data_IF_687360219987
#
_entry.id   IF_687360219987
#
_cell.length_a   1.000
_cell.length_b   1.000
_cell.length_c   1.000
_cell.angle_alpha   90.00
_cell.angle_beta   90.00
_cell.angle_gamma   90.00
#
_symmetry.space_group_name_H-M   'P 1'
#
loop_
_entity.id
_entity.type
_entity.pdbx_description
1 polymer ?
#
# COMPACT_ATOMS: atom_id res chain seq x y z
N UNK A 1 52.65 46.18 50.18
CA UNK A 1 52.23 45.13 49.71
C UNK A 1 51.53 45.61 48.60
N UNK A 2 52.28 45.30 47.49
CA UNK A 2 51.34 46.10 45.84
C UNK A 2 50.26 45.17 45.06
N UNK A 3 49.13 46.07 44.58
CA UNK A 3 48.06 45.35 43.33
C UNK A 3 48.07 45.33 42.38
N UNK A 4 48.23 44.29 41.66
CA UNK A 4 47.40 44.12 40.58
C UNK A 4 45.98 43.56 40.30
N UNK A 5 45.59 43.23 39.26
CA UNK A 5 44.61 42.74 38.86
C UNK A 5 44.00 42.68 37.01
N UNK A 6 43.69 42.32 36.45
CA UNK A 6 42.95 41.27 36.24
C UNK A 6 42.29 39.85 35.51
N UNK A 7 41.19 39.73 35.51
CA UNK A 7 41.34 38.01 34.65
C UNK A 7 39.74 37.76 34.33
N UNK A 8 39.28 38.10 33.10
CA UNK A 8 37.89 37.24 32.21
C UNK A 8 37.83 37.35 30.95
N UNK A 9 37.04 37.07 30.11
CA UNK A 9 35.88 36.78 30.51
C UNK A 9 35.85 34.81 29.57
N UNK A 10 34.97 34.18 30.51
CA UNK A 10 33.91 33.05 29.49
C UNK A 10 32.81 33.33 28.82
N UNK A 11 32.57 33.97 27.82
CA UNK A 11 31.36 33.50 27.03
C UNK A 11 31.26 32.52 25.50
N UNK A 12 30.57 31.94 26.16
CA UNK A 12 30.21 30.36 24.93
C UNK A 12 28.89 30.91 23.89
N UNK A 13 29.37 31.46 22.79
CA UNK A 13 28.82 32.05 21.75
C UNK A 13 28.69 30.93 20.74
N UNK A 14 27.24 30.38 20.36
CA UNK A 14 26.54 29.02 19.95
C UNK A 14 26.88 29.51 18.19
N UNK A 15 27.40 29.45 16.89
CA UNK A 15 27.36 29.46 16.02
C UNK A 15 27.01 28.38 14.98
N UNK A 16 25.81 28.10 14.92
CA UNK A 16 25.56 27.32 13.72
C UNK A 16 25.89 27.46 12.31
N UNK A 17 26.96 26.84 12.33
CA UNK A 17 27.46 26.92 11.07
C UNK A 17 27.03 25.75 9.42
N UNK A 18 26.19 25.55 9.29
CA UNK A 18 25.87 25.00 7.79
C UNK A 18 26.72 25.45 6.95
N UNK A 19 27.58 24.04 6.67
CA UNK A 19 28.82 23.60 5.66
C UNK A 19 27.96 22.57 4.62
N UNK A 20 27.40 23.14 3.54
CA UNK A 20 27.23 22.55 2.41
C UNK A 20 28.27 22.16 2.16
N UNK A 21 28.99 20.83 1.47
CA UNK A 21 29.92 20.75 0.88
C UNK A 21 29.78 19.43 -0.23
N UNK A 22 30.10 19.38 -1.68
CA UNK A 22 29.32 18.89 -3.11
C UNK A 22 29.93 17.84 -2.82
N UNK A 23 29.35 17.03 -3.80
CA UNK A 23 29.79 15.21 -3.75
C UNK A 23 30.96 14.75 -4.61
N UNK A 24 31.63 14.32 -4.36
CA UNK A 24 32.40 13.73 -4.59
C UNK A 24 32.65 12.37 -5.11
N UNK A 25 32.90 12.45 -6.30
CA UNK A 25 33.36 10.97 -6.99
C UNK A 25 34.61 9.65 -6.61
N UNK A 26 34.00 8.84 -5.89
CA UNK A 26 34.76 7.77 -5.25
C UNK A 26 35.78 6.97 -6.99
N UNK A 27 36.72 7.80 -7.20
CA UNK A 27 37.00 6.46 -8.07
C UNK A 27 38.82 6.30 -7.08
N UNK A 28 39.15 5.36 -6.61
CA UNK A 28 39.89 5.25 -6.10
C UNK A 28 41.13 3.75 -6.80
N UNK A 29 42.05 4.46 -6.96
CA UNK A 29 43.28 4.35 -7.70
C UNK A 29 44.38 3.86 -6.80
N UNK A 30 44.41 2.18 -6.29
CA UNK A 30 45.39 2.33 -5.35
C UNK A 30 46.95 2.52 -6.08
N UNK A 31 48.03 2.96 -5.20
CA UNK A 31 49.17 2.99 -5.99
C UNK A 31 50.13 2.00 -5.07
N UNK A 32 50.45 1.33 -5.95
CA UNK A 32 52.12 0.38 -5.59
C UNK A 32 51.82 -1.08 -4.80
N UNK A 33 51.68 -1.84 -5.43
CA UNK A 33 51.63 -3.86 -4.57
C UNK A 33 52.85 -4.24 -5.83
N UNK A 34 54.06 -4.36 -5.20
CA UNK A 34 54.80 -4.99 -6.12
C UNK A 34 54.59 -6.58 -6.02
N UNK A 35 53.81 -7.29 -6.61
CA UNK A 35 53.52 -9.00 -6.69
C UNK A 35 53.27 -9.26 -8.22
N UNK A 36 54.26 -9.96 -9.15
CA UNK A 36 54.25 -10.79 -9.97
C UNK A 36 53.98 -11.49 -10.18
N UNK A 37 52.68 -11.44 -11.88
CA UNK A 37 51.73 -11.72 -12.32
C UNK A 37 52.49 -12.74 -13.62
N UNK A 38 52.68 -14.23 -14.01
CA UNK A 38 52.82 -14.78 -15.10
C UNK A 38 51.99 -14.44 -16.12
N UNK A 39 52.10 -14.31 -17.20
CA UNK A 39 50.98 -14.16 -18.60
C UNK A 39 51.36 -15.41 -18.99
N UNK A 40 50.23 -16.07 -19.28
CA UNK A 40 50.00 -17.29 -20.37
C UNK A 40 50.06 -16.71 -21.90
N UNK A 41 50.51 -16.80 -22.61
CA UNK A 41 50.56 -16.53 -24.15
C UNK A 41 48.77 -16.93 -24.90
N UNK A 42 48.44 -16.29 -25.70
CA UNK A 42 47.82 -17.27 -26.62
C UNK A 42 48.50 -18.75 -27.16
N UNK A 43 46.91 -18.99 -28.09
CA UNK A 43 47.12 -20.24 -28.52
C UNK A 43 47.60 -21.57 -28.06
N UNK A 44 45.86 -22.06 -27.27
CA UNK A 44 45.72 -23.14 -26.82
C UNK A 44 43.78 -23.12 -27.13
N UNK A 45 42.89 -23.75 -28.19
CA UNK A 45 41.76 -24.44 -28.16
C UNK A 45 41.30 -24.34 -29.17
N UNK A 46 41.27 -25.60 -29.94
CA UNK A 46 40.61 -25.27 -31.14
C UNK A 46 39.59 -26.53 -30.85
N UNK A 47 38.39 -26.46 -31.39
CA UNK A 47 37.32 -27.30 -31.17
C UNK A 47 36.66 -27.76 -30.40
N UNK A 48 35.37 -27.54 -29.67
CA UNK A 48 34.35 -28.17 -29.62
C UNK A 48 32.96 -27.39 -29.86
N UNK A 49 32.23 -26.57 -30.92
CA UNK A 49 30.99 -26.54 -31.23
C UNK A 49 29.97 -27.17 -32.38
N UNK A 50 29.23 -28.30 -31.71
CA UNK A 50 27.95 -28.91 -32.81
C UNK A 50 27.27 -29.29 -31.63
N UNK A 51 26.04 -27.93 -31.23
CA UNK A 51 24.73 -28.27 -31.07
C UNK A 51 23.98 -26.66 -30.76
N UNK A 52 23.13 -26.05 -31.37
CA UNK A 52 21.98 -25.46 -31.04
C UNK A 52 21.94 -24.46 -31.86
N UNK A 53 20.80 -24.46 -32.52
CA UNK A 53 20.25 -23.54 -34.00
C UNK A 53 19.97 -22.29 -32.91
N UNK A 54 19.94 -21.14 -33.45
CA UNK A 54 19.46 -19.84 -33.00
C UNK A 54 18.12 -19.68 -33.53
N UNK A 55 16.94 -19.62 -32.32
CA UNK A 55 15.75 -18.99 -32.89
C UNK A 55 15.75 -17.51 -33.46
N UNK A 56 15.14 -17.24 -34.59
CA UNK A 56 15.52 -15.86 -35.36
C UNK A 56 14.41 -15.06 -34.44
N UNK A 57 15.19 -14.56 -34.31
CA UNK A 57 14.55 -12.92 -33.53
C UNK A 57 13.88 -11.76 -34.84
N UNK A 58 12.77 -11.29 -35.24
CA UNK A 58 12.59 -9.74 -36.26
C UNK A 58 13.05 -8.84 -35.78
N UNK A 59 13.56 -8.46 -36.82
CA UNK A 59 14.76 -7.27 -36.67
C UNK A 59 13.93 -5.92 -37.15
N UNK A 60 13.26 -5.15 -36.03
CA UNK A 60 12.75 -3.86 -36.15
C UNK A 60 14.04 -2.78 -36.25
N UNK A 61 13.83 -2.07 -37.48
CA UNK A 61 15.23 -1.21 -37.86
C UNK A 61 14.51 0.09 -37.49
N UNK A 62 15.75 0.84 -36.51
CA UNK A 62 15.48 2.28 -36.60
C UNK A 62 17.32 2.96 -36.71
N UNK A 63 17.29 3.20 -37.78
CA UNK A 63 18.51 4.15 -38.18
C UNK A 63 18.03 5.79 -37.55
N UNK A 64 19.06 6.14 -36.58
CA UNK A 64 18.47 7.31 -36.15
C UNK A 64 20.26 7.79 -35.27
N UNK A 65 20.83 8.76 -35.89
CA UNK A 65 21.79 9.07 -35.11
C UNK A 65 21.55 10.36 -34.17
N UNK A 66 21.03 10.30 -33.18
CA UNK A 66 20.69 11.23 -31.99
C UNK A 66 21.75 12.03 -31.00
N UNK A 67 22.60 12.19 -31.37
CA UNK A 67 23.62 13.55 -31.24
C UNK A 67 23.08 14.22 -29.60
N UNK A 68 23.33 13.55 -28.75
CA UNK A 68 22.96 13.98 -27.01
C UNK A 68 23.41 15.02 -26.50
N UNK A 69 22.22 16.53 -27.01
CA UNK A 69 23.13 18.11 -26.47
C UNK A 69 22.61 18.16 -25.44
N UNK A 70 23.16 17.84 -24.26
CA UNK A 70 23.00 18.45 -22.73
C UNK A 70 23.04 19.62 -22.99
N UNK A 71 22.10 20.71 -23.00
CA UNK A 71 21.89 22.17 -22.22
C UNK A 71 21.32 21.97 -20.54
N UNK A 72 22.41 22.62 -20.02
CA UNK A 72 22.81 22.67 -18.18
C UNK A 72 21.73 24.30 -18.61
N UNK A 73 20.70 24.07 -17.44
CA UNK A 73 20.18 25.34 -17.04
C UNK A 73 20.17 25.58 -15.86
N UNK A 74 21.30 26.85 -15.63
CA UNK A 74 21.56 27.02 -14.12
C UNK A 74 20.55 28.02 -13.73
N UNK A 75 19.33 28.09 -12.82
CA UNK A 75 18.79 28.67 -12.32
C UNK A 75 19.56 29.38 -11.12
N UNK A 76 19.63 30.56 -10.94
CA UNK A 76 20.04 31.32 -10.03
C UNK A 76 18.96 31.91 -9.04
N UNK A 77 18.98 31.16 -7.73
CA UNK A 77 18.15 31.68 -7.07
C UNK A 77 18.42 33.39 -6.49
N UNK A 78 17.28 34.24 -6.38
CA UNK A 78 17.82 35.41 -5.86
C UNK A 78 16.83 35.40 -4.56
N UNK A 79 17.66 35.10 -3.42
CA UNK A 79 16.76 35.75 -2.28
C UNK A 79 16.86 37.69 -1.69
N UNK A 80 15.88 38.27 -1.67
CA UNK A 80 15.79 39.23 -1.16
C UNK A 80 15.76 39.55 0.11
N UNK A 81 16.60 39.68 1.33
CA UNK A 81 16.57 39.95 2.71
C UNK A 81 16.88 42.03 2.34
N UNK A 82 14.94 41.97 3.12
CA UNK A 82 15.22 43.46 3.98
C UNK A 82 14.55 43.10 5.21
N UNK A 83 15.26 43.88 6.12
CA UNK A 83 14.84 43.79 7.91
C UNK A 83 14.84 44.53 8.06
N UNK A 84 14.36 44.94 9.51
CA UNK A 84 14.23 46.15 10.24
C UNK A 84 14.18 45.99 11.35
N UNK A 85 15.11 45.96 12.63
CA UNK A 85 14.89 46.63 14.29
C UNK A 85 14.68 48.14 14.43
N UNK A 86 13.53 47.89 16.01
CA UNK A 86 13.70 49.03 16.79
C UNK A 86 13.34 48.17 17.85
N UNK A 87 13.50 49.21 18.78
CA UNK A 87 13.95 48.74 20.61
C UNK A 87 13.34 49.63 21.21
N UNK A 88 12.46 49.20 21.99
CA UNK A 88 12.35 50.08 23.68
C UNK A 88 12.11 48.96 24.94
N UNK A 89 12.24 50.02 26.37
CA UNK A 89 11.92 49.11 27.52
C UNK A 89 11.41 50.46 28.30
N UNK A 90 11.23 50.48 29.88
CA UNK A 90 10.41 49.55 30.21
C UNK A 90 9.40 49.52 31.38
N UNK A 91 8.52 49.18 32.02
CA UNK A 91 7.64 49.29 33.08
C UNK A 91 6.69 49.09 32.77
N UNK A 92 5.63 48.81 34.13
CA UNK A 92 5.67 48.48 35.58
C UNK A 92 4.74 47.79 36.22
N UNK A 93 5.09 48.13 37.60
CA UNK A 93 4.62 46.57 38.68
C UNK A 93 3.00 46.50 38.73
N UNK A 94 2.67 45.25 39.25
CA UNK A 94 1.52 44.98 40.00
C UNK A 94 1.65 44.05 40.94
N UNK A 95 2.07 43.72 42.06
CA UNK A 95 2.02 43.46 43.58
C UNK A 95 1.06 41.83 42.97
N UNK A 96 1.79 41.19 44.10
CA UNK A 96 0.67 39.57 44.68
C UNK A 96 1.46 38.66 45.44
N UNK A 97 1.53 38.58 46.39
CA UNK A 97 2.24 37.70 47.73
C UNK A 97 1.89 36.28 47.87
N UNK A 98 2.63 35.40 47.73
CA UNK A 98 2.15 33.48 48.05
C UNK A 98 1.63 33.29 49.25
N UNK A 99 1.25 32.00 48.89
CA UNK A 99 1.01 31.24 50.04
C UNK A 99 1.84 29.99 49.71
N UNK A 100 2.01 29.07 50.31
CA UNK A 100 3.12 28.15 51.18
C UNK A 100 2.50 26.90 52.00
N UNK A 101 2.74 25.86 50.94
CA UNK A 101 2.48 24.48 51.25
C UNK A 101 1.56 23.79 52.49
N UNK A 102 1.39 22.66 52.57
CA UNK A 102 0.84 21.56 53.23
C UNK A 102 0.75 20.35 52.81
N UNK A 103 1.95 19.39 53.37
CA UNK A 103 2.32 18.37 53.28
C UNK A 103 1.84 17.28 54.16
N UNK A 104 1.12 16.20 53.54
CA UNK A 104 0.76 14.95 54.49
C UNK A 104 1.61 13.95 53.88
N UNK A 105 2.50 12.74 54.97
CA UNK A 105 2.74 11.78 54.63
C UNK A 105 1.57 10.51 55.37
N UNK A 106 1.95 9.82 55.31
CA UNK A 106 1.35 8.09 55.54
C UNK A 106 0.19 7.71 54.53
N UNK A 107 0.18 5.75 54.23
CA UNK A 107 0.95 4.91 54.88
C UNK A 107 1.65 4.07 54.00
N UNK A 108 2.59 2.82 54.48
CA UNK A 108 3.28 1.94 53.67
C UNK A 108 2.28 0.57 54.00
N UNK A 109 2.01 0.06 52.58
CA UNK A 109 1.44 -1.04 52.45
C UNK A 109 1.97 -1.98 51.94
N UNK A 110 2.62 -3.72 52.36
CA UNK A 110 3.31 -4.18 51.69
C UNK A 110 2.49 -5.41 51.23
N UNK A 111 2.82 -5.79 49.48
CA UNK A 111 2.02 -6.70 49.26
C UNK A 111 3.23 -7.76 48.95
N UNK A 112 3.08 -8.80 49.68
CA UNK A 112 3.89 -10.15 48.92
C UNK A 112 4.25 -10.61 47.72
N UNK A 113 5.37 -11.80 47.46
CA UNK A 113 5.34 -11.89 46.35
C UNK A 113 4.33 -13.64 46.49
N UNK A 114 3.32 -13.67 45.44
CA UNK A 114 3.05 -14.91 45.28
C UNK A 114 3.49 -15.53 43.90
N UNK A 115 4.64 -16.58 44.43
CA UNK A 115 4.69 -17.89 43.26
C UNK A 115 3.34 -18.71 43.78
N UNK A 116 3.24 -19.28 42.87
CA UNK A 116 2.84 -20.70 42.34
C UNK A 116 2.14 -21.02 41.16
N UNK A 117 2.66 -22.72 40.93
CA UNK A 117 1.86 -23.67 40.19
C UNK A 117 0.69 -23.12 39.31
N UNK A 118 0.97 -23.31 37.66
CA UNK A 118 1.91 -24.41 37.22
C UNK A 118 0.38 -25.60 37.10
N UNK A 119 -0.76 -25.36 36.55
CA UNK A 119 -1.69 -26.36 36.14
C UNK A 119 -1.48 -27.48 34.80
N UNK A 120 -0.93 -28.92 34.77
CA UNK A 120 -0.93 -29.46 33.56
C UNK A 120 -2.22 -30.46 33.48
N UNK A 121 -3.09 -30.42 32.39
CA UNK A 121 -4.04 -31.39 32.26
C UNK A 121 -3.50 -31.53 30.24
N UNK A 122 -3.88 -33.00 30.31
CA UNK A 122 -3.35 -33.99 28.74
C UNK A 122 -5.03 -34.00 28.91
N UNK A 123 -5.07 -34.24 27.44
CA UNK A 123 -6.12 -34.55 26.84
C UNK A 123 -7.36 -35.31 27.31
N UNK A 124 -8.23 -35.70 26.42
CA UNK A 124 -8.88 -36.92 25.65
C UNK A 124 -9.67 -36.46 24.22
N UNK A 125 -9.73 -36.90 23.52
CA UNK A 125 -10.19 -37.15 22.53
C UNK A 125 -11.49 -37.74 22.87
N UNK A 126 -12.43 -37.46 21.88
CA UNK A 126 -13.70 -38.66 21.58
C UNK A 126 -14.06 -37.93 20.02
N UNK A 127 -13.86 -39.29 19.07
CA UNK A 127 -14.78 -39.32 17.97
C UNK A 127 -16.13 -39.48 18.09
N UNK A 128 -17.44 -38.98 16.70
CA UNK A 128 -18.18 -39.61 16.95
C UNK A 128 -18.66 -39.36 15.28
N UNK A 129 -18.34 -40.65 14.61
CA UNK A 129 -18.99 -40.65 13.08
C UNK A 129 -20.55 -40.74 13.46
N UNK A 130 -21.11 -39.76 12.24
CA UNK A 130 -22.82 -39.69 12.09
C UNK A 130 -22.81 -39.38 10.84
N UNK A 131 -22.15 -39.66 9.87
CA UNK A 131 -23.21 -39.94 8.22
C UNK A 131 -24.72 -40.30 8.12
N UNK A 132 -25.50 -39.50 7.62
CA UNK A 132 -26.82 -40.07 7.16
C UNK A 132 -27.00 -39.47 6.01
N UNK A 133 -26.86 -40.19 4.66
CA UNK A 133 -27.87 -39.45 3.54
C UNK A 133 -29.18 -38.96 2.71
N UNK A 134 -29.40 -37.49 2.45
CA UNK A 134 -31.23 -37.65 2.41
C UNK A 134 -31.05 -37.56 0.58
N UNK A 135 -32.04 -37.36 -0.01
CA UNK A 135 -31.71 -37.70 -1.55
C UNK A 135 -32.66 -36.38 -1.92
N UNK A 136 -32.55 -35.54 -3.03
CA UNK A 136 -33.66 -34.41 -3.30
C UNK A 136 -34.55 -34.79 -3.68
N UNK A 137 -35.81 -34.07 -3.44
CA UNK A 137 -37.02 -34.23 -4.64
C UNK A 137 -36.91 -33.65 -5.36
N UNK A 138 -37.43 -34.60 -6.61
CA UNK A 138 -37.54 -33.35 -7.80
C UNK A 138 -38.67 -32.66 -8.37
N UNK A 139 -39.24 -31.46 -8.79
CA UNK A 139 -40.58 -31.11 -9.34
C UNK A 139 -39.85 -30.21 -10.76
N UNK A 140 -40.78 -30.70 -11.31
CA UNK A 140 -40.86 -30.13 -13.14
C UNK A 140 -40.63 -28.96 -13.71
N UNK A 141 -39.61 -28.29 -14.24
CA UNK A 141 -39.82 -27.33 -15.23
C UNK A 141 -41.42 -27.47 -15.85
N UNK A 142 -42.18 -26.41 -16.23
CA UNK A 142 -43.50 -26.10 -17.11
C UNK A 142 -42.99 -25.48 -18.23
N UNK A 143 -43.28 -25.65 -19.46
CA UNK A 143 -43.00 -24.84 -20.63
C UNK A 143 -44.20 -24.80 -20.87
N UNK A 144 -44.55 -23.55 -21.63
CA UNK A 144 -45.80 -22.81 -22.45
C UNK A 144 -45.22 -22.63 -23.89
N UNK A 145 -46.05 -22.40 -25.13
CA UNK A 145 -45.93 -21.67 -26.31
C UNK A 145 -46.96 -20.67 -25.90
N UNK A 146 -46.93 -19.40 -26.93
CA UNK A 146 -47.03 -19.36 -28.01
C UNK A 146 -46.93 -18.11 -28.71
N UNK A 147 -46.04 -17.62 -29.92
CA UNK A 147 -46.13 -17.11 -31.36
C UNK A 147 -46.23 -16.07 -31.22
N UNK A 148 -45.45 -15.18 -32.12
CA UNK A 148 -45.46 -14.41 -33.86
C UNK A 148 -46.28 -12.90 -33.86
N UNK A 149 -45.33 -11.65 -33.99
CA UNK A 149 -46.50 -10.47 -34.63
C UNK A 149 -45.05 -9.80 -35.60
N UNK A 150 -45.44 -9.45 -36.76
CA UNK A 150 -44.56 -9.01 -37.54
C UNK A 150 -45.04 -8.51 -38.77
N UNK A 151 -44.41 -7.44 -38.98
CA UNK A 151 -44.61 -6.07 -40.02
C UNK A 151 -44.35 -4.93 -39.87
N UNK A 152 -43.47 -4.20 -40.47
CA UNK A 152 -43.70 -3.33 -41.46
C UNK A 152 -44.10 -1.96 -41.20
N UNK A 153 -43.81 -1.10 -41.26
CA UNK A 153 -42.72 -0.23 -42.56
C UNK A 153 -42.95 0.72 -42.92
N UNK A 154 -41.88 1.79 -43.78
CA UNK A 154 -42.00 3.06 -44.66
C UNK A 154 -40.74 3.57 -44.73
N UNK A 155 -40.29 4.60 -45.74
CA UNK A 155 -39.55 5.67 -45.88
C UNK A 155 -40.64 6.91 -46.04
N UNK A 156 -40.26 8.17 -46.70
CA UNK A 156 -39.10 8.82 -47.18
C UNK A 156 -39.02 10.52 -46.68
N UNK A 157 -38.57 11.47 -47.66
CA UNK A 157 -37.33 11.45 -48.47
C UNK A 157 -36.49 12.50 -48.51
N UNK A 158 -36.01 13.28 -49.53
CA UNK A 158 -35.20 14.38 -50.05
C UNK A 158 -35.48 16.01 -49.78
N UNK A 159 -34.97 17.10 -49.77
CA UNK A 159 -33.86 17.64 -49.89
C UNK A 159 -33.24 18.98 -50.15
N UNK A 160 -32.27 18.93 -50.13
CA UNK A 160 -31.34 20.44 -50.97
C UNK A 160 -32.20 21.87 -50.93
N UNK A 161 -31.09 22.68 -50.72
CA UNK A 161 -30.33 23.62 -51.26
C UNK A 161 -29.78 24.94 -51.05
N UNK A 162 -28.62 25.28 -51.16
CA UNK A 162 -27.96 26.43 -51.41
C UNK A 162 -28.03 27.67 -49.72
N UNK A 163 -26.52 27.86 -49.83
CA UNK A 163 -26.24 29.46 -49.87
C UNK A 163 -24.90 29.74 -49.50
N UNK A 164 -23.96 31.18 -50.03
CA UNK A 164 -22.84 31.11 -50.12
C UNK A 164 -22.81 32.18 -49.19
N UNK A 165 -21.79 32.29 -48.37
CA UNK A 165 -20.95 33.97 -47.78
C UNK A 165 -19.92 33.68 -46.91
N UNK A 166 -19.37 34.43 -46.51
CA UNK A 166 -18.25 34.23 -45.63
C UNK A 166 -17.62 35.88 -45.92
N UNK A 167 -16.83 36.40 -44.72
CA UNK A 167 -16.85 36.14 -43.46
C UNK A 167 -17.07 37.40 -42.48
N UNK A 168 -16.92 37.16 -41.01
CA UNK A 168 -17.23 37.86 -40.19
C UNK A 168 -16.13 37.64 -38.77
N UNK A 169 -15.30 38.62 -38.35
CA UNK A 169 -14.70 37.96 -37.21
C UNK A 169 -15.46 38.43 -35.74
N UNK A 170 -14.86 37.18 -35.19
CA UNK A 170 -15.68 37.87 -33.81
C UNK A 170 -14.69 37.15 -32.84
N UNK A 171 -14.00 37.97 -32.35
CA UNK A 171 -13.38 37.28 -31.32
C UNK A 171 -13.93 36.38 -30.18
N UNK A 172 -13.46 34.97 -29.71
CA UNK A 172 -13.46 33.76 -29.07
C UNK A 172 -12.35 34.57 -27.97
N UNK A 173 -13.07 34.98 -26.83
CA UNK A 173 -12.63 35.11 -25.32
C UNK A 173 -12.51 33.67 -24.89
N UNK A 174 -11.42 33.39 -24.62
CA UNK A 174 -10.97 31.93 -23.79
C UNK A 174 -11.37 32.45 -22.43
N UNK A 175 -12.28 32.54 -21.91
CA UNK A 175 -12.90 31.94 -20.70
C UNK A 175 -12.51 30.15 -20.48
N UNK A 176 -10.87 30.76 -19.31
CA UNK A 176 -10.31 28.97 -19.15
C UNK A 176 -10.80 28.52 -18.16
N UNK A 177 -12.86 28.39 -18.27
CA UNK A 177 -13.61 27.59 -17.39
C UNK A 177 -12.65 25.85 -17.40
N UNK A 178 -11.84 25.82 -16.28
CA UNK A 178 -11.51 24.44 -15.65
C UNK A 178 -12.53 23.46 -15.54
N UNK A 179 -13.53 23.00 -16.56
CA UNK A 179 -14.05 21.60 -16.35
C UNK A 179 -12.96 20.80 -15.49
N UNK A 180 -13.57 20.71 -14.42
CA UNK A 180 -12.89 19.72 -13.34
C UNK A 180 -12.99 18.35 -14.05
N UNK A 181 -13.27 17.76 -14.80
CA UNK A 181 -13.39 16.13 -15.31
C UNK A 181 -13.29 15.13 -14.12
N UNK A 182 -14.62 15.37 -13.26
CA UNK A 182 -14.79 14.25 -12.22
C UNK A 182 -14.64 12.85 -12.61
N UNK A 183 -13.45 11.96 -12.62
CA UNK A 183 -12.64 11.13 -12.96
C UNK A 183 -14.55 10.24 -12.03
N UNK A 184 -14.85 9.09 -13.44
CA UNK A 184 -16.34 8.29 -13.39
C UNK A 184 -15.24 7.13 -12.18
N UNK A 185 -13.96 6.96 -12.41
CA UNK A 185 -13.51 5.54 -11.67
C UNK A 185 -13.84 5.30 -10.57
N UNK A 186 -14.16 3.74 -10.17
CA UNK A 186 -14.21 3.49 -9.02
C UNK A 186 -13.50 4.06 -7.53
N UNK A 187 -11.96 4.82 -7.64
CA UNK A 187 -11.54 5.31 -6.72
C UNK A 187 -12.64 6.24 -5.45
N UNK A 188 -13.48 6.97 -6.31
CA UNK A 188 -14.36 7.46 -5.05
C UNK A 188 -15.69 7.02 -4.30
N UNK A 189 -15.16 5.46 -4.72
CA UNK A 189 -16.27 4.19 -3.77
C UNK A 189 -15.03 3.98 -2.66
N UNK A 190 -14.25 3.50 -3.30
CA UNK A 190 -12.86 2.92 -2.47
C UNK A 190 -12.03 3.69 -1.81
N UNK A 191 -11.69 4.94 -1.78
CA UNK A 191 -11.23 5.48 -1.08
C UNK A 191 -12.06 6.54 -0.46
N UNK A 192 -11.83 7.43 0.54
CA UNK A 192 -12.61 8.24 1.21
C UNK A 192 -12.28 9.01 1.87
N UNK A 193 -12.49 10.47 2.15
CA UNK A 193 -11.38 11.57 2.72
C UNK A 193 -12.02 11.34 4.37
N UNK A 194 -11.16 11.50 5.34
CA UNK A 194 -11.29 12.05 6.66
C UNK A 194 -12.64 12.47 6.98
N UNK A 195 -13.35 13.73 5.71
CA UNK A 195 -14.32 14.23 6.30
C UNK A 195 -15.82 13.28 6.13
N UNK A 196 -15.55 12.41 4.93
CA UNK A 196 -16.92 11.25 4.35
C UNK A 196 -16.57 10.62 5.51
N UNK A 197 -15.44 10.52 6.07
CA UNK A 197 -15.77 9.33 7.43
C UNK A 197 -16.18 9.80 8.50
N UNK A 198 -15.76 11.30 8.80
CA UNK A 198 -17.00 11.80 9.92
C UNK A 198 -17.84 12.11 9.99
N UNK A 199 -18.40 12.51 8.38
CA UNK A 199 -20.04 12.53 8.19
C UNK A 199 -20.81 11.42 8.55
N UNK A 200 -20.05 9.98 8.62
CA UNK A 200 -20.12 8.69 8.73
C UNK A 200 -20.15 8.08 9.97
N UNK A 201 -20.05 8.38 10.91
CA UNK A 201 -19.72 8.53 12.33
C UNK A 201 -20.85 8.58 13.17
N UNK A 202 -21.31 7.06 13.56
CA UNK A 202 -23.31 6.67 13.72
C UNK A 202 -23.79 6.22 13.60
N UNK A 203 -23.51 5.92 12.05
CA UNK A 203 -24.31 5.61 11.12
C UNK A 203 -23.97 3.78 10.87
N UNK A 204 -25.70 2.83 11.54
CA UNK A 204 -25.78 2.11 11.89
C UNK A 204 -25.20 0.79 10.67
N UNK A 205 -25.23 1.46 9.55
CA UNK A 205 -24.76 1.00 8.39
C UNK A 205 -23.12 0.90 8.20
N UNK A 206 -22.69 1.34 8.88
CA UNK A 206 -21.05 1.42 8.61
C UNK A 206 -19.98 1.14 9.51
N UNK A 207 -19.33 0.49 9.29
CA UNK A 207 -17.97 0.12 10.46
C UNK A 207 -17.05 0.33 9.87
N UNK A 208 -15.93 1.85 10.96
CA UNK A 208 -14.93 2.20 10.91
C UNK A 208 -13.83 1.03 11.55
N UNK A 209 -12.57 0.67 11.07
CA UNK A 209 -11.89 -0.35 11.40
C UNK A 209 -10.47 0.12 11.45
N UNK A 210 -9.70 0.09 12.60
CA UNK A 210 -8.37 0.10 13.07
C UNK A 210 -7.92 -0.66 12.41
N UNK A 211 -7.05 -0.73 11.66
CA UNK A 211 -6.26 -1.73 11.19
C UNK A 211 -4.19 -1.60 11.53
N UNK A 212 -4.00 -0.33 12.17
CA UNK A 212 -3.09 -0.20 12.58
C UNK A 212 -2.10 -1.65 12.92
N UNK A 213 -1.01 -2.06 12.43
CA UNK A 213 -0.46 -2.53 13.25
C UNK A 213 1.14 -2.39 12.32
N UNK A 214 2.05 -3.23 14.05
CA UNK A 214 3.72 -2.84 13.65
C UNK A 214 4.01 -4.54 14.53
N UNK A 215 5.33 -4.89 13.71
CA UNK A 215 5.64 -6.15 14.43
C UNK A 215 6.68 -5.98 15.71
N UNK A 216 6.65 -4.30 15.96
CA UNK A 216 7.53 -3.92 17.15
C UNK A 216 7.11 -2.91 18.08
N UNK A 217 5.70 -3.05 17.45
CA UNK A 217 4.52 -2.39 19.09
C UNK A 217 3.28 -2.88 18.92
N UNK A 218 3.08 -2.84 20.32
CA UNK A 218 1.22 -3.23 20.59
C UNK A 218 0.70 -2.09 19.54
N UNK A 219 -0.06 -2.65 18.52
CA UNK A 219 -0.99 -1.03 17.82
C UNK A 219 -2.26 -1.87 18.40
N UNK A 220 -2.48 -2.73 19.45
CA UNK A 220 -3.88 -2.80 19.98
C UNK A 220 -3.63 -2.05 21.26
N UNK A 221 -2.76 -1.57 21.83
CA UNK A 221 -2.75 -0.36 22.67
C UNK A 221 -2.74 0.72 22.32
N UNK A 222 -2.34 0.86 21.12
CA UNK A 222 -2.35 2.17 20.71
C UNK A 222 -3.67 2.88 20.21
N UNK A 223 -4.65 1.80 19.70
CA UNK A 223 -6.08 1.92 19.63
C UNK A 223 -7.09 1.97 20.62
N UNK A 224 -6.03 1.14 21.99
CA UNK A 224 -7.00 1.67 23.35
C UNK A 224 -6.99 3.04 23.73
N UNK A 225 -5.75 3.68 23.52
CA UNK A 225 -5.05 5.04 23.86
C UNK A 225 -5.70 6.03 22.84
N UNK A 226 -6.08 5.85 21.67
CA UNK A 226 -6.53 6.77 20.61
C UNK A 226 -6.95 6.25 19.79
N UNK A 227 -8.01 5.99 18.93
CA UNK A 227 -8.78 5.83 17.53
C UNK A 227 -9.88 6.91 17.04
N UNK A 228 -10.03 6.57 15.85
CA UNK A 228 -11.06 7.39 14.99
C UNK A 228 -12.49 6.38 15.68
N UNK A 229 -13.26 7.89 16.22
CA UNK A 229 -14.76 7.23 17.08
C UNK A 229 -15.33 6.06 16.02
N UNK A 230 -15.77 5.57 16.96
CA UNK A 230 -16.60 4.28 16.52
C UNK A 230 -15.66 2.77 15.65
N UNK A 231 -14.81 3.41 15.95
CA UNK A 231 -13.68 2.35 15.24
C UNK A 231 -13.89 1.08 16.13
N UNK A 232 -13.38 -0.17 15.45
CA UNK A 232 -12.97 -1.51 15.80
C UNK A 232 -11.56 -2.06 15.61
N UNK A 233 -11.46 -2.37 16.24
CA UNK A 233 -10.01 -3.10 15.84
C UNK A 233 -9.30 -4.47 15.01
N UNK A 234 -8.53 -4.41 14.33
CA UNK A 234 -8.65 -5.56 13.47
C UNK A 234 -6.47 -5.84 13.39
N UNK A 235 -6.28 -6.62 13.66
CA UNK A 235 -5.02 -7.52 14.21
C UNK A 235 -4.57 -8.43 12.64
N UNK A 236 -3.86 -7.66 11.64
CA UNK A 236 -3.21 -8.49 10.33
C UNK A 236 -2.95 -10.08 11.02
N UNK A 237 -2.00 -10.06 12.13
CA UNK A 237 -1.51 -11.05 12.50
C UNK A 237 -2.50 -12.03 12.69
N UNK A 238 -3.69 -11.93 13.85
CA UNK A 238 -4.21 -12.66 14.75
C UNK A 238 -5.84 -12.68 13.26
N UNK A 239 -6.02 -12.19 13.59
CA UNK A 239 -7.45 -11.80 12.62
C UNK A 239 -7.59 -11.39 10.95
N UNK A 240 -6.66 -12.03 10.39
CA UNK A 240 -6.45 -12.20 8.95
C UNK A 240 -5.57 -12.61 8.49
N UNK A 241 -4.77 -12.84 9.39
CA UNK A 241 -4.04 -14.32 8.71
C UNK A 241 -4.22 -15.98 9.31
N UNK A 242 -4.13 -17.22 8.51
CA UNK A 242 -4.49 -18.49 8.37
C UNK A 242 -2.95 -18.44 9.47
N UNK A 243 -2.95 -19.27 10.57
CA UNK A 243 -2.03 -20.10 11.31
C UNK A 243 -1.19 -20.80 10.30
N UNK A 244 0.36 -20.63 10.44
CA UNK A 244 1.54 -20.75 9.82
C UNK A 244 1.66 -22.40 9.42
N UNK A 245 1.94 -23.02 7.90
CA UNK A 245 2.35 -24.02 7.81
C UNK A 245 3.62 -24.78 8.98
N UNK A 246 3.56 -26.13 9.01
CA UNK A 246 4.48 -26.50 9.53
C UNK A 246 6.13 -25.86 8.84
N UNK A 247 6.11 -26.09 7.48
CA UNK A 247 7.23 -25.77 7.17
C UNK A 247 7.53 -24.67 7.51
N UNK A 248 6.84 -23.33 8.16
CA UNK A 248 7.26 -22.05 8.61
C UNK A 248 7.21 -21.05 8.02
N UNK A 249 6.99 -21.45 6.41
CA UNK A 249 5.93 -20.63 5.58
C UNK A 249 5.56 -21.19 4.73
N UNK A 250 4.61 -20.05 3.49
CA UNK A 250 4.57 -18.99 3.84
C UNK A 250 3.69 -18.60 5.28
N UNK A 251 3.32 -17.64 6.03
CA UNK A 251 3.00 -17.15 7.33
C UNK A 251 1.66 -16.62 7.40
N UNK A 252 1.34 -15.59 6.42
CA UNK A 252 0.75 -14.43 6.20
C UNK A 252 -0.52 -14.86 5.81
N UNK A 253 -0.96 -15.88 5.02
CA UNK A 253 -1.94 -16.46 3.87
C UNK A 253 -3.42 -15.77 4.52
N UNK A 254 -4.12 -15.76 3.69
CA UNK A 254 -5.99 -15.17 4.01
C UNK A 254 -6.18 -16.73 5.37
N UNK A 255 -6.89 -15.86 6.22
CA UNK A 255 -7.69 -17.53 6.81
C UNK A 255 -8.61 -18.17 5.47
N UNK A 256 -9.20 -19.45 6.08
CA UNK A 256 -10.36 -19.56 6.03
C UNK A 256 -11.15 -19.08 5.90
N UNK A 257 -12.46 -19.21 4.61
CA UNK A 257 -13.71 -18.63 4.92
C UNK A 257 -14.15 -18.55 6.26
N UNK A 258 -14.45 -19.91 6.56
CA UNK A 258 -15.18 -19.85 7.81
C UNK A 258 -14.58 -19.03 9.50
N UNK A 259 -13.20 -19.00 9.11
CA UNK A 259 -12.57 -18.31 10.54
C UNK A 259 -12.35 -16.54 9.91
N UNK A 260 -12.46 -16.60 9.05
CA UNK A 260 -13.03 -15.14 8.45
C UNK A 260 -14.02 -14.63 8.31
N UNK A 261 -14.99 -15.51 8.55
CA UNK A 261 -16.76 -14.87 8.77
C UNK A 261 -16.51 -14.66 10.55
N UNK A 262 -15.79 -15.43 11.36
CA UNK A 262 -15.82 -15.55 12.52
C UNK A 262 -15.23 -14.05 13.27
N UNK A 263 -14.14 -13.91 12.27
CA UNK A 263 -13.87 -12.41 12.80
C UNK A 263 -14.44 -11.35 12.57
N UNK A 264 -15.19 -11.13 11.36
CA UNK A 264 -16.22 -10.23 10.51
C UNK A 264 -17.30 -10.20 11.66
N UNK A 265 -18.05 -11.09 11.98
CA UNK A 265 -18.89 -11.35 12.53
C UNK A 265 -18.56 -10.81 13.98
N UNK A 266 -17.37 -10.99 14.87
CA UNK A 266 -16.81 -10.78 15.91
C UNK A 266 -16.77 -8.77 15.98
N UNK A 267 -16.46 -8.59 14.73
CA UNK A 267 -16.01 -7.04 14.36
C UNK A 267 -17.28 -6.23 14.28
N UNK A 268 -18.42 -7.26 13.98
CA UNK A 268 -19.88 -6.90 13.50
C UNK A 268 -20.04 -6.06 12.19
N UNK A 269 -19.21 -6.85 10.99
CA UNK A 269 -19.57 -6.70 10.11
C UNK A 269 -20.49 -7.97 9.46
N UNK A 270 -21.56 -7.40 8.64
CA UNK A 270 -22.10 -8.33 8.21
C UNK A 270 -22.01 -8.16 6.62
N UNK A 271 -23.02 -8.54 5.92
CA UNK A 271 -23.00 -8.86 4.10
C UNK A 271 -23.65 -7.51 3.96
N UNK A 272 -23.92 -6.51 4.19
CA UNK A 272 -24.37 -5.37 3.88
C UNK A 272 -23.78 -4.25 4.29
N UNK A 273 -22.72 -4.64 5.62
CA UNK A 273 -21.91 -3.55 6.52
C UNK A 273 -20.98 -2.51 5.23
N UNK A 274 -20.95 -1.58 5.14
CA UNK A 274 -20.05 -0.41 4.51
C UNK A 274 -19.09 -0.45 4.92
N UNK A 275 -17.63 -1.20 5.10
CA UNK A 275 -16.65 -1.14 6.15
C UNK A 275 -15.72 0.68 5.51
N UNK A 276 -15.36 0.90 6.59
CA UNK A 276 -14.10 2.07 6.20
C UNK A 276 -13.22 1.72 7.17
N UNK A 277 -11.53 0.93 6.69
CA UNK A 277 -10.30 0.81 6.76
C UNK A 277 -9.31 1.75 7.23
N UNK A 278 -8.71 1.79 7.90
CA UNK A 278 -7.86 2.69 8.00
C UNK A 278 -6.19 2.30 8.96
N UNK A 279 -5.32 2.78 8.65
CA UNK A 279 -3.90 2.44 9.69
C UNK A 279 -2.98 3.63 9.69
N UNK A 280 -2.06 3.46 10.09
CA UNK A 280 -1.33 4.74 10.40
C UNK A 280 -0.06 4.42 9.20
N UNK A 281 0.31 4.15 8.07
CA UNK A 281 0.88 4.07 7.05
C UNK A 281 0.29 3.73 5.86
N UNK A 282 -0.42 5.50 5.24
CA UNK A 282 -1.13 5.14 3.45
C UNK A 282 -1.86 4.22 3.74
N UNK A 283 -2.38 3.52 4.51
CA UNK A 283 -3.71 2.34 3.84
C UNK A 283 -3.21 0.83 3.99
N UNK A 284 -2.23 0.47 3.43
CA UNK A 284 -1.66 -0.91 2.89
C UNK A 284 -2.69 -2.14 4.06
N UNK A 285 -2.31 -1.52 5.54
CA UNK A 285 -3.01 -2.60 6.42
C UNK A 285 -4.22 -2.58 5.95
N UNK A 286 -4.51 -1.47 5.84
CA UNK A 286 -6.41 -1.62 5.38
C UNK A 286 -6.63 -2.01 3.99
N UNK A 287 -5.74 -1.96 3.12
CA UNK A 287 -6.03 -2.35 1.63
C UNK A 287 -6.12 -3.95 1.75
N UNK A 288 -5.19 -4.50 3.09
CA UNK A 288 -5.11 -5.71 3.37
C UNK A 288 -6.57 -6.45 4.12
N UNK A 289 -6.77 -5.46 4.61
CA UNK A 289 -8.15 -6.22 5.19
C UNK A 289 -9.43 -5.99 4.06
N UNK A 290 -9.43 -4.95 2.56
CA UNK A 290 -10.00 -4.74 1.31
C UNK A 290 -9.84 -5.93 0.63
N UNK A 291 -8.71 -6.80 0.68
CA UNK A 291 -8.51 -7.57 -0.40
C UNK A 291 -9.33 -9.54 0.66
N UNK A 292 -9.06 -9.19 1.62
CA UNK A 292 -9.89 -10.56 2.58
C UNK A 292 -11.40 -10.55 2.14
N UNK A 293 -11.71 -9.58 2.51
CA UNK A 293 -13.40 -8.94 2.25
C UNK A 293 -14.06 -9.23 1.04
N UNK A 294 -12.69 -8.78 -0.40
CA UNK A 294 -13.44 -8.71 -1.83
C UNK A 294 -12.92 -10.34 -2.24
N UNK A 295 -12.36 -11.05 -1.54
CA UNK A 295 -11.68 -13.16 -1.85
C UNK A 295 -13.00 -13.37 -1.26
N UNK A 296 -13.71 -12.91 -0.10
CA UNK A 296 -14.76 -13.28 0.41
C UNK A 296 -16.24 -12.86 0.11
N UNK A 297 -16.06 -12.31 -0.69
CA UNK A 297 -17.13 -11.60 -1.50
C UNK A 297 -17.87 -10.79 -1.00
N UNK A 298 -17.81 -9.72 -0.24
CA UNK A 298 -17.47 -8.10 -0.05
C UNK A 298 -16.92 -7.21 -0.62
N UNK A 299 -17.86 -6.04 -1.04
CA UNK A 299 -17.22 -5.20 -2.26
C UNK A 299 -17.39 -3.68 -1.43
N UNK A 300 -18.45 -3.64 -0.65
CA UNK A 300 -18.73 -2.51 0.30
C UNK A 300 -17.32 -2.44 1.53
N UNK A 301 -16.25 -1.73 0.69
CA UNK A 301 -14.85 -1.44 2.01
C UNK A 301 -14.80 -0.01 1.27
N UNK A 302 -14.25 1.15 1.73
CA UNK A 302 -13.45 1.94 1.72
C UNK A 302 -12.38 1.93 2.51
N UNK A 303 -11.06 2.65 1.84
CA UNK A 303 -10.09 3.14 2.27
C UNK A 303 -10.17 4.79 3.11
N UNK A 304 -9.74 5.11 4.05
CA UNK A 304 -9.67 6.18 4.37
C UNK A 304 -8.05 7.12 4.22
N UNK A 305 -8.08 8.13 3.13
CA UNK A 305 -6.96 8.59 3.06
C UNK A 305 -6.26 9.05 3.78
N UNK A 306 -4.60 9.18 3.82
CA UNK A 306 -3.98 10.22 4.81
C UNK A 306 -3.69 9.29 6.25
N UNK A 307 -5.13 8.69 6.36
CA UNK A 307 -5.31 7.89 7.41
C UNK A 307 -5.25 7.97 9.07
N UNK A 308 -5.08 7.95 9.92
CA UNK A 308 -4.89 8.33 11.42
C UNK A 308 -4.02 9.74 11.66
N UNK A 309 -3.01 9.45 10.77
CA UNK A 309 -2.12 10.73 10.76
C UNK A 309 -2.82 12.19 10.14
N UNK A 310 -3.62 12.08 8.57
CA UNK A 310 -4.69 13.28 8.50
C UNK A 310 -5.70 13.24 9.53
N UNK A 311 -6.20 12.64 9.81
CA UNK A 311 -7.12 12.68 10.99
C UNK A 311 -7.18 13.60 12.14
N UNK A 312 -5.62 12.95 12.78
CA UNK A 312 -5.16 14.25 13.74
C UNK A 312 -5.03 15.41 13.28
N UNK A 313 -4.03 15.52 12.12
CA UNK A 313 -3.97 16.31 11.62
C UNK A 313 -4.75 17.92 11.12
N UNK A 314 -6.27 17.24 11.25
CA UNK A 314 -7.51 18.21 11.26
C UNK A 314 -7.95 18.13 12.01
N UNK A 315 -7.21 18.07 13.24
CA UNK A 315 -7.80 18.11 14.62
C UNK A 315 -8.72 17.51 14.92
N UNK A 316 -9.18 16.27 14.22
CA UNK A 316 -10.69 15.62 14.85
C UNK A 316 -10.48 14.70 15.82
N UNK A 317 -11.59 14.62 16.27
CA UNK A 317 -11.55 14.02 17.76
C UNK A 317 -11.12 12.29 17.54
N UNK A 318 -10.84 11.99 19.17
CA UNK A 318 -10.44 10.22 18.94
C UNK A 318 -11.33 9.90 20.20
N UNK A 319 -11.32 8.32 20.06
CA UNK A 319 -12.19 7.76 21.19
C UNK A 319 -10.97 7.08 21.99
N UNK A 320 -11.18 6.42 23.20
CA UNK A 320 -10.36 6.00 23.55
C UNK A 320 -11.31 4.45 24.53
N UNK A 321 -10.15 3.65 25.07
CA UNK A 321 -10.94 2.19 25.52
C UNK A 321 -11.31 1.42 24.22
N UNK A 322 -12.06 0.33 24.23
CA UNK A 322 -12.44 -0.81 23.65
C UNK A 322 -14.25 -0.58 22.96
N UNK A 323 -14.26 -0.34 21.71
CA UNK A 323 -15.74 -0.44 21.84
C UNK A 323 -16.36 -1.48 21.72
N UNK A 324 -17.44 -1.56 22.55
CA UNK A 324 -18.03 -2.66 22.99
C UNK A 324 -19.15 -3.05 21.71
N UNK A 325 -19.61 -4.03 21.19
CA UNK A 325 -20.74 -4.21 20.06
C UNK A 325 -21.86 -5.38 20.74
N UNK A 326 -23.04 -4.73 20.99
CA UNK A 326 -24.03 -5.49 21.79
C UNK A 326 -24.53 -7.03 21.00
N UNK A 327 -24.29 -6.91 19.84
CA UNK A 327 -24.89 -8.39 18.75
C UNK A 327 -23.16 -8.29 17.65
N UNK A 328 -22.85 -9.57 17.44
CA UNK A 328 -22.62 -9.98 16.30
C UNK A 328 -23.06 -9.76 15.07
N UNK A 329 -22.36 -9.78 14.13
CA UNK A 329 -23.03 -9.25 13.00
C UNK A 329 -22.71 -10.87 12.05
N UNK A 330 -23.47 -11.40 11.05
CA UNK A 330 -23.96 -12.24 10.29
C UNK A 330 -22.91 -11.85 9.09
N UNK A 331 -22.08 -12.39 9.11
CA UNK A 331 -21.21 -11.95 7.75
C UNK A 331 -21.10 -13.78 6.91
N UNK A 332 -21.46 -13.83 5.81
CA UNK A 332 -21.59 -14.74 4.88
C UNK A 332 -20.75 -14.67 3.78
N UNK A 333 -19.59 -15.91 3.73
CA UNK A 333 -18.43 -15.45 2.96
C UNK A 333 -19.29 -16.39 1.72
N UNK A 334 -18.65 -15.97 0.53
CA UNK A 334 -18.79 -15.92 -1.15
C UNK A 334 -17.52 -15.79 -1.67
N UNK A 335 -16.79 -16.93 -1.09
CA UNK A 335 -15.25 -17.13 -1.65
C UNK A 335 -15.19 -16.89 -3.72
N UNK A 336 -14.47 -15.82 -4.11
CA UNK A 336 -14.11 -15.60 -5.20
C UNK A 336 -12.69 -15.87 -5.88
N UNK A 337 -13.00 -16.88 -7.01
CA UNK A 337 -11.98 -17.28 -7.92
C UNK A 337 -11.46 -15.67 -8.94
N UNK A 338 -10.05 -15.56 -8.65
CA UNK A 338 -9.70 -14.23 -9.43
C UNK A 338 -9.44 -13.20 -9.04
N UNK A 339 -9.19 -12.99 -7.65
CA UNK A 339 -9.25 -12.23 -6.31
C UNK A 339 -7.73 -12.35 -6.00
N UNK A 340 -7.13 -13.75 -5.72
CA UNK A 340 -5.87 -13.87 -5.84
C UNK A 340 -5.51 -14.83 -6.32
N UNK A 341 -4.13 -14.85 -6.38
CA UNK A 341 -3.36 -16.15 -7.04
C UNK A 341 -2.60 -16.87 -6.30
N UNK A 342 -2.67 -17.84 -7.00
CA UNK A 342 -1.96 -18.85 -6.30
C UNK A 342 -0.66 -18.90 -7.06
N UNK A 343 0.54 -19.85 -5.79
CA UNK A 343 1.91 -19.76 -6.72
C UNK A 343 2.25 -20.63 -7.75
N UNK A 344 1.30 -21.05 -8.68
CA UNK A 344 0.75 -22.01 -9.82
C UNK A 344 0.49 -21.04 -10.80
N UNK A 345 -0.08 -20.14 -10.29
CA UNK A 345 -0.67 -19.11 -11.40
C UNK A 345 0.39 -18.32 -12.14
N UNK A 346 1.41 -17.85 -10.48
CA UNK A 346 2.81 -17.18 -10.68
C UNK A 346 3.70 -17.61 -11.82
N UNK A 347 3.92 -18.87 -11.22
CA UNK A 347 4.78 -19.79 -12.01
C UNK A 347 4.33 -20.40 -14.10
N UNK A 348 2.69 -20.25 -13.72
CA UNK A 348 2.17 -20.55 -14.88
C UNK A 348 2.50 -18.68 -15.92
N UNK A 349 2.49 -17.50 -15.24
CA UNK A 349 3.16 -16.25 -15.77
C UNK A 349 4.23 -16.41 -16.15
N UNK A 350 5.21 -16.64 -15.31
CA UNK A 350 6.61 -16.79 -15.33
C UNK A 350 6.70 -17.43 -16.83
N UNK A 351 5.86 -18.49 -17.47
CA UNK A 351 6.19 -19.07 -18.81
C UNK A 351 5.80 -18.56 -19.77
N UNK A 352 4.66 -17.88 -19.79
CA UNK A 352 3.38 -17.23 -20.70
C UNK A 352 4.18 -15.94 -20.55
N UNK A 353 4.49 -14.97 -19.86
CA UNK A 353 5.35 -13.40 -20.02
C UNK A 353 3.31 -13.23 -19.64
N UNK A 354 2.68 -13.78 -19.29
CA UNK A 354 1.15 -13.12 -19.48
C UNK A 354 0.55 -14.11 -18.10
N UNK A 355 -0.35 -13.36 -16.98
CA UNK A 355 -0.67 -11.76 -16.84
C UNK A 355 0.85 -11.53 -16.13
N UNK A 356 0.88 -9.92 -16.26
CA UNK A 356 2.24 -9.40 -16.35
C UNK A 356 2.64 -9.43 -14.07
N UNK A 357 3.60 -9.54 -13.98
CA UNK A 357 4.08 -9.32 -12.66
C UNK A 357 4.63 -8.13 -11.41
N UNK A 358 4.26 -7.78 -10.55
CA UNK A 358 4.24 -6.25 -10.07
C UNK A 358 4.47 -6.76 -9.07
N UNK A 359 5.89 -6.32 -8.85
CA UNK A 359 6.76 -6.40 -7.46
C UNK A 359 6.79 -5.04 -6.85
N UNK A 360 6.13 -5.08 -5.87
CA UNK A 360 5.88 -3.38 -5.37
C UNK A 360 6.90 -3.44 -3.83
N UNK A 361 7.85 -4.34 -3.56
CA UNK A 361 8.86 -4.18 -2.74
C UNK A 361 10.21 -3.20 -3.17
N UNK A 362 10.74 -2.55 -1.85
CA UNK A 362 11.77 -1.96 -1.90
C UNK A 362 12.85 -2.32 -3.54
N UNK A 363 13.81 -1.82 -4.04
CA UNK A 363 14.60 -1.72 -5.03
C UNK A 363 15.84 -2.94 -3.93
N UNK A 364 15.79 -2.50 -2.92
CA UNK A 364 16.76 -3.07 -2.12
C UNK A 364 16.12 -4.92 -1.96
N UNK A 365 15.11 -4.84 -2.00
CA UNK A 365 14.47 -5.97 -1.72
C UNK A 365 14.08 -7.04 -3.07
N UNK A 366 13.96 -6.49 -4.40
CA UNK A 366 13.59 -6.64 -5.50
C UNK A 366 15.00 -7.52 -6.16
N UNK A 367 15.87 -5.87 -6.02
CA UNK A 367 17.57 -6.70 -6.38
C UNK A 367 18.42 -8.00 -5.44
N UNK A 368 17.53 -8.12 -4.52
CA UNK A 368 18.58 -8.95 -3.47
C UNK A 368 19.05 -8.44 -2.81
N UNK A 369 19.68 -7.13 -2.72
CA UNK A 369 20.36 -6.94 -1.41
C UNK A 369 19.80 -6.70 -0.19
N UNK A 370 18.33 -6.51 -0.06
CA UNK A 370 17.85 -6.76 1.46
C UNK A 370 17.52 -8.39 1.13
N UNK A 371 18.20 -9.48 2.01
CA UNK A 371 17.38 -10.57 1.93
C UNK A 371 16.27 -11.04 2.81
N UNK A 372 14.78 -11.25 2.74
CA UNK A 372 14.06 -11.63 3.68
C UNK A 372 13.71 -12.69 3.27
N UNK A 373 14.04 -13.74 3.05
CA UNK A 373 13.29 -14.98 2.79
C UNK A 373 14.87 -15.99 2.66
N UNK A 374 14.67 -17.40 2.39
CA UNK A 374 15.73 -18.13 2.23
C UNK A 374 16.76 -17.62 0.74
N UNK A 375 16.13 -16.72 0.00
CA UNK A 375 16.54 -16.39 -1.29
C UNK A 375 16.25 -14.94 -0.65
N UNK A 376 17.05 -14.16 -2.39
CA UNK A 376 16.69 -12.85 -2.00
C UNK A 376 16.57 -12.85 -3.69
N UNK A 377 16.06 -11.60 -4.25
CA UNK A 377 16.22 -11.32 -5.67
C UNK A 377 14.69 -11.02 -5.86
N UNK A 378 14.18 -11.40 -6.88
CA UNK A 378 12.28 -11.14 -7.78
C UNK A 378 11.99 -12.43 -8.41
N UNK A 379 10.84 -12.56 -8.82
CA UNK A 379 10.26 -13.59 -9.91
C UNK A 379 10.59 -12.79 -10.99
N UNK A 380 11.06 -13.94 -12.10
CA UNK A 380 11.64 -13.64 -13.60
C UNK A 380 9.82 -12.86 -14.01
N UNK A 381 10.99 -11.89 -14.52
CA UNK A 381 9.55 -10.88 -15.78
C UNK A 381 8.97 -10.07 -14.85
N UNK A 382 9.44 -9.83 -13.72
CA UNK A 382 8.36 -8.90 -12.69
C UNK A 382 9.17 -7.53 -12.76
N UNK A 383 8.07 -7.04 -13.57
CA UNK A 383 8.34 -5.48 -12.94
C UNK A 383 8.68 -4.60 -11.71
N UNK A 384 9.22 -3.60 -11.15
CA UNK A 384 9.59 -3.08 -10.01
C UNK A 384 8.79 -1.53 -9.71
N UNK A 385 7.74 -1.58 -9.01
CA UNK A 385 6.96 -0.29 -8.83
C UNK A 385 7.12 0.40 -7.36
N UNK A 386 7.37 0.54 -6.45
CA UNK A 386 7.23 0.78 -5.29
C UNK A 386 6.01 1.04 -4.61
N UNK A 387 5.09 0.32 -3.71
CA UNK A 387 3.80 0.54 -3.26
C UNK A 387 3.77 2.55 -3.03
N UNK A 388 4.50 2.57 -2.25
CA UNK A 388 4.52 3.77 -1.70
C UNK A 388 4.97 4.89 -2.54
N UNK A 389 4.96 5.13 -3.70
CA UNK A 389 5.14 5.53 -5.21
C UNK A 389 3.51 5.94 -6.14
N UNK A 390 2.57 5.37 -4.99
CA UNK A 390 1.39 5.76 -5.19
C UNK A 390 0.68 7.36 -4.42
N UNK A 391 1.91 7.40 -3.40
CA UNK A 391 1.45 8.12 -2.16
C UNK A 391 1.75 9.58 -2.37
N UNK A 392 1.27 10.49 -1.72
CA UNK A 392 1.87 12.15 -1.34
C UNK A 392 2.57 11.99 -0.10
N UNK A 393 3.52 12.67 0.19
CA UNK A 393 3.82 12.90 1.64
C UNK A 393 3.02 13.03 2.87
N UNK A 394 1.81 13.46 2.49
CA UNK A 394 0.58 13.44 3.35
C UNK A 394 0.24 11.95 3.83
N UNK A 395 0.29 11.21 3.07
CA UNK A 395 0.08 9.95 3.43
C UNK A 395 -1.66 10.03 2.24
N UNK A 396 -1.75 10.81 1.54
CA UNK A 396 -2.60 10.40 0.51
C UNK A 396 -2.44 9.91 -0.54
N UNK A 397 -3.13 9.47 -1.68
CA UNK A 397 -3.31 9.12 -2.68
C UNK A 397 -2.41 10.21 -3.98
N UNK A 398 -1.67 10.09 -4.38
CA UNK A 398 -1.42 10.77 -6.12
C UNK A 398 -2.56 10.98 -6.81
N UNK A 399 -2.83 12.11 -7.54
CA UNK A 399 -4.45 12.61 -8.00
C UNK A 399 -4.22 11.40 -9.16
N UNK A 400 -5.67 11.35 -9.75
CA UNK A 400 -6.30 10.28 -10.82
C UNK A 400 -5.31 10.33 -12.00
N UNK A 401 -5.35 11.28 -12.47
CA UNK A 401 -4.04 11.80 -14.03
C UNK A 401 -2.99 11.13 -13.34
N UNK A 402 -2.43 11.61 -11.96
CA UNK A 402 -0.94 11.16 -11.72
C UNK A 402 -0.56 9.75 -12.04
N UNK A 403 -1.77 8.83 -11.43
CA UNK A 403 -1.35 7.96 -11.53
C UNK A 403 -1.80 6.75 -12.47
N UNK A 404 -2.55 7.43 -13.20
CA UNK A 404 -2.85 6.65 -14.76
C UNK A 404 -1.64 6.74 -15.47
N UNK A 405 -1.23 8.01 -15.61
CA UNK A 405 0.13 8.42 -16.18
C UNK A 405 1.41 7.33 -15.79
N UNK A 406 1.47 7.15 -13.92
CA UNK A 406 2.53 6.64 -13.96
C UNK A 406 2.34 5.09 -13.89
N UNK A 407 1.06 4.61 -14.06
CA UNK A 407 0.92 2.90 -13.98
C UNK A 407 0.92 2.84 -15.69
N UNK A 408 0.56 3.81 -16.68
CA UNK A 408 0.50 3.73 -17.86
C UNK A 408 1.99 3.38 -18.76
N UNK A 409 2.63 4.59 -18.22
CA UNK A 409 4.13 4.54 -18.63
C UNK A 409 5.09 3.72 -18.32
N UNK A 410 5.19 2.87 -17.04
CA UNK A 410 5.82 1.37 -16.42
C UNK A 410 4.87 0.34 -17.00
N UNK A 411 3.56 0.60 -18.56
CA UNK A 411 3.22 -1.17 -18.84
C UNK A 411 1.85 -1.35 -18.66
N UNK A 412 1.64 -1.07 -17.63
CA UNK A 412 0.28 -0.79 -17.05
C UNK A 412 -1.12 -0.42 -17.21
N UNK A 413 -1.55 -0.58 -18.26
CA UNK A 413 -2.88 0.23 -18.48
C UNK A 413 -4.01 -0.98 -18.48
N UNK A 414 -5.07 -0.29 -18.17
CA UNK A 414 -6.75 -0.94 -18.04
C UNK A 414 -6.90 -2.15 -18.00
N UNK A 415 -6.19 -2.74 -19.85
CA UNK A 415 -5.92 -4.36 -20.50
C UNK A 415 -5.29 -4.80 -20.15
N UNK A 416 -4.24 -4.51 -19.06
CA UNK A 416 -3.05 -5.29 -18.52
C UNK A 416 -3.38 -6.06 -17.24
N UNK A 417 -3.81 -7.34 -17.67
CA UNK A 417 -3.58 -9.03 -16.63
C UNK A 417 -2.89 -8.61 -15.17
N UNK A 418 -3.03 -8.64 -14.19
CA UNK A 418 -1.95 -8.13 -13.29
C UNK A 418 -2.08 -8.84 -12.14
N UNK A 419 -0.49 -9.48 -12.08
CA UNK A 419 -0.90 -10.14 -10.79
C UNK A 419 0.32 -8.91 -9.73
N UNK A 420 -0.08 -8.72 -8.70
CA UNK A 420 0.74 -7.64 -7.60
C UNK A 420 1.11 -9.23 -6.67
N UNK A 421 2.49 -8.87 -6.39
CA UNK A 421 3.26 -9.53 -5.18
C UNK A 421 4.01 -8.50 -4.21
N UNK A 422 4.26 -9.09 -3.02
CA UNK A 422 5.41 -8.38 -2.35
C UNK A 422 6.04 -9.42 -1.17
N UNK A 423 6.28 -9.21 -0.56
CA UNK A 423 6.56 -9.71 0.88
C UNK A 423 5.81 -10.50 1.06
N UNK A 424 4.65 -10.37 1.80
CA UNK A 424 3.79 -11.05 2.45
C UNK A 424 1.92 -10.65 2.05
N UNK A 425 1.80 -10.85 0.95
CA UNK A 425 0.59 -9.88 -0.07
C UNK A 425 -0.02 -8.09 0.55
N UNK A 426 0.18 -7.90 1.66
CA UNK A 426 0.10 -6.73 2.28
C UNK A 426 0.08 -5.50 1.50
N UNK A 427 1.48 -5.31 1.07
CA UNK A 427 1.89 -3.86 -0.07
C UNK A 427 1.58 -4.00 -0.91
N UNK A 428 1.15 -5.68 -1.55
CA UNK A 428 0.80 -5.79 -3.36
C UNK A 428 -0.83 -5.66 -3.05
N UNK A 429 -2.36 -6.05 -1.92
CA UNK A 429 -3.38 -5.43 -1.68
C UNK A 429 -3.25 -3.90 -1.84
N UNK A 430 -2.65 -3.52 -1.49
CA UNK A 430 -2.91 -2.32 -1.59
C UNK A 430 -2.24 -1.33 -3.09
N UNK A 431 -1.73 -2.11 -3.77
CA UNK A 431 -1.53 -1.59 -5.11
C UNK A 431 -2.64 -2.02 -5.90
N UNK A 432 -3.21 -3.45 -5.57
CA UNK A 432 -4.45 -3.99 -5.96
C UNK A 432 -5.64 -3.05 -6.39
N UNK A 433 -5.83 -2.42 -4.82
CA UNK A 433 -7.15 -1.75 -4.26
C UNK A 433 -6.70 -0.26 -5.45
N UNK A 434 -5.54 0.22 -5.24
CA UNK A 434 -4.98 1.38 -6.23
C UNK A 434 -5.82 0.91 -7.98
N UNK A 435 -4.78 -0.24 -8.05
CA UNK A 435 -5.25 -0.39 -9.66
C UNK A 435 -6.65 -0.74 -10.20
N UNK A 436 -7.34 -1.32 -9.40
CA UNK A 436 -8.76 -1.28 -8.92
C UNK A 436 -9.76 0.31 -8.97
N UNK A 437 -9.25 0.74 -8.37
CA UNK A 437 -9.60 2.33 -8.32
C UNK A 437 -9.31 3.16 -9.29
N UNK A 438 -8.83 3.06 -10.21
CA UNK A 438 -8.03 3.37 -11.30
C UNK A 438 -9.16 2.62 -12.62
N UNK A 439 -10.01 1.65 -12.66
CA UNK A 439 -10.90 0.86 -13.24
C UNK A 439 -10.27 -0.52 -14.30
N UNK A 440 -8.91 -0.87 -13.71
CA UNK A 440 -8.40 -2.06 -13.86
C UNK A 440 -9.03 -3.42 -13.53
N UNK A 441 -9.54 -4.53 -14.48
CA UNK A 441 -10.49 -5.24 -13.62
C UNK A 441 -10.11 -6.28 -13.19
N UNK A 442 -8.78 -7.07 -14.01
CA UNK A 442 -8.08 -8.04 -14.43
C UNK A 442 -7.05 -7.76 -13.33
N UNK A 443 -7.24 -7.57 -12.45
CA UNK A 443 -6.19 -7.36 -11.32
C UNK A 443 -6.09 -8.90 -10.35
N UNK A 444 -4.88 -9.44 -9.98
CA UNK A 444 -5.15 -10.10 -8.72
C UNK A 444 -3.36 -10.10 -7.74
N UNK A 445 -3.94 -10.70 -6.30
CA UNK A 445 -2.51 -10.24 -5.68
C UNK A 445 -2.03 -11.69 -5.21
N UNK A 446 -0.56 -12.07 -5.49
CA UNK A 446 -0.36 -13.36 -4.95
C UNK A 446 -0.11 -13.55 -3.68
N UNK A 447 -0.82 -14.12 -2.78
CA UNK A 447 -1.08 -13.68 -1.72
C UNK A 447 0.31 -14.42 -0.33
N UNK A 448 0.99 -15.07 -1.08
CA UNK A 448 2.45 -16.12 -0.61
C UNK A 448 3.24 -14.83 -1.04
N UNK A 449 3.34 -14.67 -2.29
CA UNK A 449 4.49 -13.57 -2.54
C UNK A 449 5.66 -13.86 -1.85
N UNK A 450 6.38 -13.22 -1.88
CA UNK A 450 8.12 -13.58 -2.00
C UNK A 450 8.61 -14.33 -0.83
N UNK A 451 7.18 -14.26 0.48
CA UNK A 451 7.92 -15.02 1.55
C UNK A 451 7.30 -16.72 1.06
N UNK A 452 6.65 -16.80 0.11
CA UNK A 452 6.45 -18.52 -0.18
C UNK A 452 7.46 -18.59 -1.54
N UNK A 453 7.13 -17.35 -2.65
CA UNK A 453 8.43 -17.71 -3.67
C UNK A 453 9.99 -17.82 -3.26
N UNK A 454 10.54 -16.57 -2.07
CA UNK A 454 11.77 -16.47 -1.39
C UNK A 454 12.35 -17.97 -1.04
N UNK A 455 11.59 -19.01 -0.53
CA UNK A 455 11.42 -19.96 0.77
C UNK A 455 11.44 -21.29 -0.03
N UNK A 456 11.03 -21.40 -1.19
CA UNK A 456 10.83 -22.60 -2.22
C UNK A 456 11.98 -22.75 -2.47
N UNK A 457 12.51 -23.40 -2.90
CA UNK A 457 14.25 -24.21 -3.42
C UNK A 457 13.89 -24.18 -4.69
N UNK A 458 13.03 -24.58 -5.58
CA UNK A 458 13.19 -25.25 -6.94
C UNK A 458 12.03 -24.04 -7.81
N UNK A 459 11.71 -22.89 -7.19
CA UNK A 459 11.38 -21.78 -8.07
C UNK A 459 12.44 -20.62 -8.91
N UNK A 460 12.45 -20.26 -9.53
CA UNK A 460 13.15 -19.49 -10.72
C UNK A 460 13.30 -17.97 -9.75
N UNK A 461 14.62 -17.42 -9.70
CA UNK A 461 14.80 -15.80 -9.33
C UNK A 461 15.68 -15.38 -10.59
N UNK A 462 15.51 -14.16 -10.41
CA UNK A 462 16.37 -13.09 -10.58
C UNK A 462 17.03 -12.19 -9.61
N UNK A 463 18.47 -11.82 -9.43
CA UNK A 463 19.06 -10.88 -8.80
C UNK A 463 19.73 -9.94 -9.57
N UNK A 464 20.04 -8.46 -8.88
CA UNK A 464 20.11 -7.02 -9.98
C UNK A 464 18.55 -6.38 -10.72
N UNK A 465 19.69 -5.58 -11.55
CA UNK A 465 17.83 -5.30 -12.57
C UNK A 465 18.39 -6.27 -13.29
N UNK A 466 17.41 -6.12 -14.24
CA UNK A 466 17.15 -7.10 -15.34
C UNK A 466 17.33 -5.53 -16.54
#
# INVERSE_FOLDING_TARGET
>A
MNVRVPGRPGHHRVEPRFAVRPAALYLEADPGGRGGLRVPRRDELVERERDRRPFARPRAAFEGDARLTIRVVIGTAHQSARGEHQRTRPGDAARGAPRKIGTREANGGSVRRLRDQGWRRRGRARRHDGARRVRPITRRRGRAHARRGEQRGGDCDRGSSRSLSSPHTSRIETSADRVTFVSTLPRAELFWSTERVASAIGDPGVRIVDCRFSFDEDMRARYLDGHVPGAVYVNWAEDLSAPPPASGHPRWMLQAPGDFARTMARLGIGNETMVVGYDSEGGHHAARLWLALRRFGHDRMAVMEGGIQKWIAEGRPLETGARSLEKPAVFTPRPREGVVASKEDVLAAVRSGDPWLLDVRRDSEFTGVEKRAARGGHIPGAVNILWKDALKEDWTLRDADELEEFYTNAGFGTETSTITYCQAGVRAAFTHLVLTALGHDEVRTYDGSWEEWGNEPDLPIITGRS
#
